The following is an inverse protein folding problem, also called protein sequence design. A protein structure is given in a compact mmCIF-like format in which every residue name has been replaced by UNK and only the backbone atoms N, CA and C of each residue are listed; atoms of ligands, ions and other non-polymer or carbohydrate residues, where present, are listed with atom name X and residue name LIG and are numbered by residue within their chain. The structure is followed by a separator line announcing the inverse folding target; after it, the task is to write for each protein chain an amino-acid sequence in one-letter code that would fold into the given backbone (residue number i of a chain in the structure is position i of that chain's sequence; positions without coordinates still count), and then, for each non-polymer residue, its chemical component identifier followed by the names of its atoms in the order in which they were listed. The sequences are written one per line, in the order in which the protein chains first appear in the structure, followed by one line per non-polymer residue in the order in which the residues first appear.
data_IF_150491532464
#
_entry.id   IF_150491532464
#
_cell.length_a   1.000
_cell.length_b   1.000
_cell.length_c   1.000
_cell.angle_alpha   90.00
_cell.angle_beta   90.00
_cell.angle_gamma   90.00
#
_symmetry.space_group_name_H-M   'P 1'
#
loop_
_entity.id
_entity.type
_entity.pdbx_description
1 polymer ?
#
# COMPACT_ATOMS: atom_id res chain seq x y z
N UNK A 1 17.50 51.99 9.53
CA UNK A 1 15.91 52.33 9.95
C UNK A 1 15.54 50.58 10.07
N UNK A 2 14.53 50.72 11.53
CA UNK A 2 14.13 49.13 12.05
C UNK A 2 12.53 49.11 12.39
N UNK A 3 11.51 49.48 10.93
CA UNK A 3 10.38 49.02 11.56
C UNK A 3 10.23 48.34 12.07
N UNK A 4 8.83 48.53 13.11
CA UNK A 4 8.10 46.69 13.64
C UNK A 4 7.78 45.97 12.26
N UNK A 5 7.40 46.72 11.19
CA UNK A 5 7.03 45.43 10.15
C UNK A 5 8.49 45.16 9.53
N UNK A 6 9.55 45.71 10.01
CA UNK A 6 10.88 45.09 9.49
C UNK A 6 11.34 43.38 10.51
N UNK A 7 10.93 43.97 11.39
CA UNK A 7 10.97 43.12 12.58
C UNK A 7 9.87 41.70 12.32
N UNK A 8 8.76 42.02 12.08
CA UNK A 8 7.78 41.17 11.93
C UNK A 8 7.93 40.35 10.69
N UNK A 9 8.77 40.69 9.81
CA UNK A 9 9.05 40.14 8.07
C UNK A 9 10.08 39.39 8.43
N UNK A 10 11.07 39.47 9.12
CA UNK A 10 12.21 38.93 9.79
C UNK A 10 11.75 37.57 10.48
N UNK A 11 10.85 37.72 11.57
CA UNK A 11 10.68 36.60 12.46
C UNK A 11 9.80 35.32 11.37
N UNK A 12 8.62 36.23 11.09
CA UNK A 12 7.96 35.22 9.89
C UNK A 12 9.07 34.40 9.10
N UNK A 13 9.64 35.11 8.21
CA UNK A 13 10.68 34.28 7.50
C UNK A 13 12.02 33.22 8.14
N UNK A 14 11.88 33.57 9.33
CA UNK A 14 12.96 32.41 10.33
C UNK A 14 12.22 31.38 10.62
N UNK A 15 10.54 31.68 10.88
CA UNK A 15 9.38 30.52 11.28
C UNK A 15 9.43 29.66 10.33
N UNK A 16 8.52 29.85 8.50
CA UNK A 16 9.06 29.79 7.49
C UNK A 16 9.92 29.43 6.85
N UNK A 17 11.35 29.06 7.26
CA UNK A 17 11.98 28.40 6.90
C UNK A 17 12.72 27.66 7.45
N UNK A 18 12.08 27.14 8.91
CA UNK A 18 12.52 26.12 10.02
C UNK A 18 11.30 25.37 9.50
N UNK A 19 9.98 25.25 9.02
CA UNK A 19 9.25 24.73 8.71
C UNK A 19 9.61 24.00 7.43
N UNK A 20 9.97 25.25 6.42
CA UNK A 20 10.50 24.28 4.81
C UNK A 20 11.47 23.80 5.38
N UNK A 21 12.46 23.42 6.56
CA UNK A 21 13.66 22.66 6.23
C UNK A 21 12.76 21.33 7.05
N UNK A 22 12.02 21.66 7.80
CA UNK A 22 11.73 20.53 8.67
C UNK A 22 10.61 19.52 7.60
N UNK A 23 9.74 20.18 7.10
CA UNK A 23 8.65 19.83 5.73
C UNK A 23 9.96 18.45 4.99
N UNK A 24 11.25 19.72 4.38
CA UNK A 24 11.69 19.01 3.57
C UNK A 24 12.43 17.54 4.38
N UNK A 25 13.14 17.93 4.94
CA UNK A 25 13.67 16.61 5.93
C UNK A 25 12.73 15.03 6.48
N UNK A 26 11.35 15.38 6.92
CA UNK A 26 10.05 14.74 6.52
C UNK A 26 10.50 13.91 4.64
N UNK A 27 10.23 14.27 4.38
CA UNK A 27 10.39 14.16 2.64
C UNK A 27 11.12 13.07 2.64
N UNK A 28 12.67 13.57 2.62
CA UNK A 28 13.64 12.81 2.74
C UNK A 28 13.74 11.56 3.28
N UNK A 29 12.79 11.66 4.76
CA UNK A 29 12.94 10.27 5.53
C UNK A 29 12.08 9.59 4.88
N UNK A 30 10.97 9.83 4.04
CA UNK A 30 10.20 9.04 3.83
C UNK A 30 9.99 8.63 2.17
N UNK A 31 10.81 9.17 0.94
CA UNK A 31 10.89 9.02 0.08
C UNK A 31 11.72 7.90 -0.76
N UNK A 32 12.41 7.48 0.25
CA UNK A 32 13.94 6.01 0.14
C UNK A 32 12.54 4.96 1.01
N UNK A 33 11.23 5.18 1.82
CA UNK A 33 10.77 3.94 2.01
C UNK A 33 9.89 3.37 0.80
N UNK A 34 10.28 1.90 1.22
CA UNK A 34 9.43 1.03 -0.16
C UNK A 34 8.50 0.89 0.80
N UNK A 35 7.44 0.73 0.61
CA UNK A 35 6.24 0.42 1.07
C UNK A 35 5.57 -0.75 0.83
N UNK A 36 6.10 -1.71 0.11
CA UNK A 36 5.57 -2.84 -0.55
C UNK A 36 5.68 -4.10 0.68
N UNK A 37 4.44 -4.26 0.44
CA UNK A 37 3.97 -5.07 1.27
C UNK A 37 4.61 -6.50 0.39
N UNK A 38 4.86 -7.43 1.54
CA UNK A 38 5.76 -8.54 1.07
C UNK A 38 4.31 -9.54 0.57
N UNK A 39 4.36 -10.10 -0.17
CA UNK A 39 3.01 -10.71 -0.43
C UNK A 39 3.44 -12.18 -0.98
N UNK A 40 3.68 -13.35 -0.33
CA UNK A 40 3.74 -14.28 -0.90
C UNK A 40 2.92 -15.03 -1.17
N UNK A 41 2.50 -15.68 -2.97
CA UNK A 41 1.07 -16.31 -3.29
C UNK A 41 1.70 -17.42 -3.23
N UNK A 42 1.19 -18.81 -3.02
CA UNK A 42 1.34 -20.12 -3.00
C UNK A 42 0.20 -20.92 -4.22
N UNK A 43 0.67 -21.30 -4.84
CA UNK A 43 -0.31 -22.00 -5.35
C UNK A 43 -0.94 -23.54 -4.72
N UNK A 44 -1.64 -23.64 -3.83
CA UNK A 44 -1.67 -24.56 -2.54
C UNK A 44 -2.35 -25.93 -3.55
N UNK A 45 -2.98 -25.78 -4.81
CA UNK A 45 -4.04 -26.87 -5.06
C UNK A 45 -4.55 -26.79 -6.28
N UNK A 46 -4.34 -27.36 -7.10
CA UNK A 46 -5.09 -27.48 -8.83
C UNK A 46 -5.25 -28.77 -8.65
N UNK A 47 -7.06 -28.85 -7.96
CA UNK A 47 -7.76 -30.33 -8.10
C UNK A 47 -8.74 -30.18 -9.29
N UNK A 48 -8.77 -31.34 -10.27
CA UNK A 48 -9.89 -31.56 -11.05
C UNK A 48 -10.64 -32.47 -10.60
N UNK A 49 -11.81 -31.99 -9.94
CA UNK A 49 -13.18 -33.01 -9.56
C UNK A 49 -13.61 -33.00 -10.73
N UNK A 50 -14.16 -34.84 -10.63
CA UNK A 50 -15.23 -34.83 -11.40
C UNK A 50 -16.61 -34.72 -10.00
N UNK A 51 -17.27 -33.86 -10.35
CA UNK A 51 -18.56 -33.84 -10.05
C UNK A 51 -19.95 -33.83 -10.49
N UNK A 52 -20.60 -34.72 -9.69
CA UNK A 52 -22.03 -35.82 -10.40
C UNK A 52 -23.21 -33.96 -10.12
N UNK A 53 -23.16 -33.23 -11.60
CA UNK A 53 -24.54 -32.51 -11.58
C UNK A 53 -25.85 -33.27 -10.89
N UNK A 54 -26.67 -33.07 -9.84
CA UNK A 54 -27.86 -33.50 -9.42
C UNK A 54 -28.97 -32.52 -10.44
N UNK A 55 -29.03 -31.44 -10.95
CA UNK A 55 -29.87 -30.70 -11.64
C UNK A 55 -30.29 -30.23 -12.93
N UNK A 56 -29.41 -31.02 -13.42
CA UNK A 56 -29.88 -30.64 -15.09
C UNK A 56 -28.80 -31.83 -15.95
N UNK A 57 -29.83 -33.16 -16.43
CA UNK A 57 -29.62 -33.70 -17.89
C UNK A 57 -28.14 -33.96 -18.46
N UNK A 58 -26.97 -33.54 -17.91
CA UNK A 58 -25.60 -33.80 -18.62
C UNK A 58 -24.80 -35.02 -17.85
N UNK A 59 -24.63 -35.57 -17.87
CA UNK A 59 -23.86 -36.81 -17.08
C UNK A 59 -22.13 -36.11 -16.76
N UNK A 60 -21.93 -35.16 -16.85
CA UNK A 60 -19.93 -35.18 -17.06
C UNK A 60 -20.19 -33.57 -17.32
N UNK A 61 -19.38 -32.82 -16.11
CA UNK A 61 -18.34 -31.65 -16.53
C UNK A 61 -16.93 -31.66 -15.87
N UNK A 62 -16.29 -31.01 -16.62
CA UNK A 62 -14.51 -30.75 -16.31
C UNK A 62 -14.49 -29.64 -15.42
N UNK A 63 -15.13 -29.44 -14.44
CA UNK A 63 -14.67 -28.45 -13.60
C UNK A 63 -13.55 -28.23 -12.49
N UNK A 64 -12.86 -27.41 -12.81
CA UNK A 64 -11.21 -27.09 -12.75
C UNK A 64 -11.26 -26.03 -12.00
N UNK A 65 -11.26 -26.19 -10.48
CA UNK A 65 -10.35 -25.07 -9.59
C UNK A 65 -8.85 -25.06 -8.90
N UNK A 66 -8.61 -23.53 -9.19
CA UNK A 66 -7.45 -23.09 -9.19
C UNK A 66 -7.80 -22.10 -7.81
N UNK A 67 -7.48 -22.60 -6.54
CA UNK A 67 -7.33 -21.67 -5.56
C UNK A 67 -6.08 -21.26 -5.08
N UNK A 68 -5.64 -19.56 -5.33
CA UNK A 68 -4.74 -19.27 -5.11
C UNK A 68 -4.85 -19.20 -3.39
N UNK A 69 -3.77 -19.73 -2.67
CA UNK A 69 -3.43 -18.71 -1.36
C UNK A 69 -2.32 -17.75 -1.29
N UNK A 70 -3.15 -16.24 -1.40
CA UNK A 70 -2.61 -14.93 -1.06
C UNK A 70 -2.36 -14.77 0.14
N UNK A 71 -0.64 -15.00 0.85
CA UNK A 71 -0.91 -14.97 2.14
C UNK A 71 0.12 -13.25 2.14
N UNK A 72 -0.64 -12.28 2.39
CA UNK A 72 -0.41 -10.96 2.33
C UNK A 72 0.04 -10.66 4.06
N UNK A 73 1.28 -10.30 4.19
CA UNK A 73 1.36 -9.72 5.60
C UNK A 73 1.17 -7.92 5.29
N UNK A 74 -0.22 -7.86 5.52
CA UNK A 74 -1.04 -6.67 5.68
C UNK A 74 -0.19 -5.87 7.10
N UNK A 75 1.29 -5.85 7.46
CA UNK A 75 1.23 -5.25 8.90
C UNK A 75 0.80 -3.96 8.65
N UNK A 76 -0.35 -3.05 8.98
CA UNK A 76 -0.66 -1.79 9.35
C UNK A 76 -0.07 -1.66 9.74
N UNK A 77 0.96 -0.33 9.88
CA UNK A 77 1.59 0.74 11.32
C UNK A 77 0.38 0.82 12.08
#
# INVERSE_FOLDING_TARGET
MHSVLTRGNAILAYTLSVLAALTFCCFISTVFIDYRAKATMNTVKVVVKNVPDYSASREKNDLGFLTFDLQTDILLF
#
